data_IF_499346153617
#
_entry.id   IF_499346153617
#
_cell.length_a   1.000
_cell.length_b   1.000
_cell.length_c   1.000
_cell.angle_alpha   90.00
_cell.angle_beta   90.00
_cell.angle_gamma   90.00
#
_symmetry.space_group_name_H-M   'P 1'
#
loop_
_entity.id
_entity.type
_entity.pdbx_description
1 polymer ?
#
# COMPACT_ATOMS: atom_id res chain seq x y z
N UNK A 1 28.82 -18.55 20.63
CA UNK A 1 28.87 -17.28 21.18
C UNK A 1 29.17 -16.63 20.42
N UNK A 2 28.87 -14.81 20.34
CA UNK A 2 29.05 -14.23 19.34
C UNK A 2 30.41 -13.60 18.73
N UNK A 3 31.37 -13.55 19.98
CA UNK A 3 32.63 -13.10 19.47
C UNK A 3 33.75 -14.45 20.10
N UNK A 4 32.98 -15.86 19.65
CA UNK A 4 34.32 -17.03 19.73
C UNK A 4 35.09 -17.27 19.08
N UNK A 5 35.17 -16.22 17.70
CA UNK A 5 36.04 -16.68 16.76
C UNK A 5 37.29 -15.59 16.73
N UNK A 6 37.28 -14.89 17.92
CA UNK A 6 38.08 -13.96 17.90
C UNK A 6 39.57 -14.12 18.89
N UNK A 7 40.78 -14.32 17.99
CA UNK A 7 41.90 -14.81 18.71
C UNK A 7 42.13 -13.41 19.75
N UNK A 8 42.07 -14.15 20.93
CA UNK A 8 42.76 -13.31 22.26
C UNK A 8 44.14 -13.23 22.54
N UNK A 9 45.20 -13.81 21.92
CA UNK A 9 46.54 -14.47 22.32
C UNK A 9 47.34 -13.19 21.64
N UNK A 10 46.72 -13.23 20.62
CA UNK A 10 46.90 -12.04 19.66
C UNK A 10 45.97 -10.50 19.86
N UNK A 11 45.31 -9.98 20.81
CA UNK A 11 44.49 -8.58 20.69
C UNK A 11 45.22 -7.44 20.34
N UNK A 12 46.89 -7.11 20.42
CA UNK A 12 47.26 -6.15 19.74
C UNK A 12 47.44 -6.23 18.13
N UNK A 13 47.87 -6.95 17.64
CA UNK A 13 47.54 -7.23 16.03
C UNK A 13 46.34 -7.44 15.35
N UNK A 14 45.31 -7.30 16.14
CA UNK A 14 44.19 -7.38 15.11
C UNK A 14 43.47 -6.12 14.87
N UNK A 15 42.87 -6.10 13.88
CA UNK A 15 42.43 -4.97 13.16
C UNK A 15 41.39 -4.31 13.70
N UNK A 16 41.47 -3.35 14.52
CA UNK A 16 40.15 -2.44 15.27
C UNK A 16 39.30 -1.49 14.54
N UNK A 17 38.02 -1.48 14.71
CA UNK A 17 36.83 -1.20 13.51
C UNK A 17 37.97 0.71 13.73
N UNK A 18 38.31 1.49 14.47
CA UNK A 18 38.65 2.63 14.03
C UNK A 18 37.83 3.95 14.11
N UNK A 19 36.25 3.37 13.58
CA UNK A 19 35.53 4.66 13.36
C UNK A 19 33.76 3.80 13.86
N UNK A 20 32.77 4.42 14.36
CA UNK A 20 31.77 4.08 14.81
C UNK A 20 31.09 3.59 14.01
N UNK A 21 30.84 3.86 12.72
CA UNK A 21 30.45 3.76 10.95
C UNK A 21 30.44 2.01 10.30
N UNK A 22 32.02 1.72 11.00
CA UNK A 22 32.14 0.45 10.51
C UNK A 22 31.63 -0.74 11.54
N UNK A 23 31.62 -0.04 12.82
CA UNK A 23 31.19 -0.51 13.69
C UNK A 23 29.62 -0.98 13.43
N UNK A 24 28.93 -0.65 13.55
CA UNK A 24 27.37 -0.22 13.28
C UNK A 24 26.90 -1.39 11.81
N UNK A 25 27.47 -0.71 11.17
CA UNK A 25 27.55 -1.86 10.08
C UNK A 25 27.80 -3.31 10.34
N UNK A 26 28.73 -3.72 11.21
CA UNK A 26 28.98 -4.98 11.36
C UNK A 26 27.97 -5.34 12.58
N UNK A 27 27.55 -4.63 13.59
CA UNK A 27 26.27 -5.09 14.22
C UNK A 27 24.78 -4.96 13.63
N UNK A 28 24.42 -4.33 12.46
CA UNK A 28 23.30 -4.65 11.78
C UNK A 28 23.45 -5.76 11.11
N UNK A 29 24.33 -6.15 10.58
CA UNK A 29 24.48 -7.67 9.87
C UNK A 29 24.60 -8.43 10.76
N UNK A 30 25.37 -8.66 11.73
CA UNK A 30 24.99 -9.36 13.26
C UNK A 30 23.37 -9.58 13.96
N UNK A 31 22.66 -8.16 13.55
CA UNK A 31 21.57 -8.63 13.91
C UNK A 31 20.46 -8.94 13.36
N UNK A 32 20.80 -8.46 11.91
CA UNK A 32 19.62 -9.54 10.72
C UNK A 32 19.79 -11.00 10.74
N UNK A 33 21.11 -11.65 11.43
CA UNK A 33 21.24 -13.18 11.39
C UNK A 33 20.05 -13.80 12.49
N UNK A 34 19.35 -15.09 11.75
CA UNK A 34 19.18 -16.18 12.54
C UNK A 34 20.22 -16.24 14.05
N UNK A 35 19.38 -16.49 15.54
CA UNK A 35 20.01 -16.51 16.71
C UNK A 35 19.00 -17.37 17.24
N UNK A 36 19.65 -18.65 18.47
CA UNK A 36 19.45 -19.52 19.13
C UNK A 36 18.15 -18.71 20.53
N UNK A 37 18.85 -17.54 20.95
CA UNK A 37 18.52 -17.03 22.08
C UNK A 37 17.30 -15.81 21.51
N UNK A 38 16.67 -15.44 22.51
CA UNK A 38 15.26 -14.94 22.62
C UNK A 38 15.47 -13.06 22.21
N UNK A 39 15.16 -12.84 20.53
CA UNK A 39 15.54 -12.06 19.58
C UNK A 39 13.99 -10.68 19.58
N UNK A 40 14.05 -9.48 19.41
CA UNK A 40 13.05 -8.59 19.43
C UNK A 40 12.30 -9.11 18.43
N UNK A 41 12.93 -9.80 17.08
CA UNK A 41 11.97 -10.46 15.86
C UNK A 41 11.51 -11.13 16.24
N UNK A 42 11.71 -12.36 17.10
CA UNK A 42 10.99 -13.41 17.56
C UNK A 42 9.43 -13.13 18.11
N UNK A 43 9.51 -11.89 18.88
CA UNK A 43 8.48 -11.13 19.44
C UNK A 43 7.51 -10.59 18.08
N UNK A 44 8.32 -9.94 17.47
CA UNK A 44 7.43 -9.21 16.62
C UNK A 44 6.65 -9.37 15.21
N UNK A 45 7.76 -10.29 14.52
CA UNK A 45 7.39 -11.06 13.35
C UNK A 45 6.71 -12.41 13.21
N UNK A 46 5.75 -12.63 12.27
CA UNK A 46 5.09 -13.56 12.03
C UNK A 46 5.20 -14.46 10.39
N UNK A 47 6.30 -14.97 10.66
CA UNK A 47 6.52 -15.92 8.61
C UNK A 47 5.89 -16.47 7.95
N UNK A 48 5.07 -16.24 7.44
CA UNK A 48 4.58 -16.70 6.07
C UNK A 48 5.14 -16.81 4.74
N UNK A 49 5.01 -18.10 4.07
CA UNK A 49 5.23 -17.84 2.99
C UNK A 49 4.44 -17.58 2.07
N UNK A 50 4.54 -16.93 0.79
CA UNK A 50 4.00 -15.75 0.13
C UNK A 50 4.18 -16.82 -1.38
N UNK A 51 2.83 -16.83 -1.83
CA UNK A 51 2.70 -17.15 -3.45
C UNK A 51 2.83 -16.24 -4.36
N UNK A 52 3.69 -16.35 -5.38
CA UNK A 52 3.44 -15.05 -6.49
C UNK A 52 2.64 -15.75 -7.58
N UNK A 53 1.33 -14.96 -7.44
CA UNK A 53 0.58 -15.04 -8.69
C UNK A 53 0.41 -14.30 -9.97
N UNK A 54 1.31 -13.42 -10.10
CA UNK A 54 1.66 -12.39 -10.73
C UNK A 54 2.29 -12.83 -12.32
N UNK A 55 2.03 -12.03 -13.38
CA UNK A 55 2.85 -12.69 -14.68
C UNK A 55 3.79 -12.94 -14.23
N UNK A 56 4.78 -13.50 -15.22
CA UNK A 56 6.09 -14.22 -15.35
C UNK A 56 6.85 -12.78 -15.57
N UNK A 57 8.42 -12.85 -15.26
CA UNK A 57 9.49 -11.90 -15.56
C UNK A 57 10.20 -12.17 -16.53
N UNK A 58 9.95 -11.53 -17.86
CA UNK A 58 10.33 -11.94 -18.85
C UNK A 58 11.67 -10.79 -19.00
N UNK A 59 13.02 -11.16 -18.48
CA UNK A 59 14.19 -10.56 -18.12
C UNK A 59 14.72 -10.73 -19.76
N UNK A 60 15.18 -9.25 -20.06
CA UNK A 60 16.34 -9.67 -21.46
C UNK A 60 17.32 -9.87 -20.64
N UNK A 61 18.66 -10.11 -22.07
CA UNK A 61 19.59 -11.09 -21.73
C UNK A 61 21.12 -10.02 -21.13
N UNK A 62 20.59 -10.57 -19.41
CA UNK A 62 21.65 -9.74 -18.86
C UNK A 62 23.00 -9.07 -19.43
N UNK A 63 24.07 -10.19 -20.69
CA UNK A 63 24.99 -9.63 -20.97
C UNK A 63 24.98 -8.51 -22.13
N UNK A 64 23.77 -8.31 -22.45
CA UNK A 64 23.85 -7.15 -23.54
C UNK A 64 23.71 -5.93 -22.49
N UNK A 65 22.82 -6.00 -21.74
CA UNK A 65 22.00 -4.89 -20.84
C UNK A 65 23.50 -4.66 -20.09
N UNK A 66 24.39 -5.11 -19.50
CA UNK A 66 25.68 -4.96 -18.99
C UNK A 66 26.50 -3.75 -19.78
N UNK A 67 26.45 -4.85 -21.49
CA UNK A 67 27.49 -4.32 -22.34
C UNK A 67 26.98 -2.73 -22.41
N UNK A 68 25.54 -2.85 -22.78
CA UNK A 68 25.11 -0.96 -22.81
C UNK A 68 24.99 0.03 -21.77
N UNK A 69 25.02 -0.15 -20.48
CA UNK A 69 25.09 0.07 -19.88
C UNK A 69 26.61 0.57 -19.07
N UNK A 70 27.77 -0.29 -19.56
CA UNK A 70 29.08 -0.21 -19.86
C UNK A 70 29.62 1.20 -20.27
N UNK A 71 28.85 0.87 -21.94
CA UNK A 71 28.78 1.59 -22.99
C UNK A 71 28.81 3.27 -22.60
N UNK A 72 27.62 3.38 -22.30
CA UNK A 72 27.00 4.89 -21.69
C UNK A 72 27.74 5.29 -20.25
N UNK A 73 28.40 4.45 -19.31
CA UNK A 73 29.13 5.11 -18.47
C UNK A 73 30.55 5.59 -18.77
N UNK A 74 31.16 4.51 -19.63
CA UNK A 74 32.42 5.22 -20.32
C UNK A 74 32.27 6.21 -21.31
N UNK A 75 31.26 6.76 -21.71
CA UNK A 75 30.44 7.64 -22.74
C UNK A 75 30.43 8.37 -21.92
N UNK A 76 29.95 8.81 -20.30
CA UNK A 76 29.58 9.82 -19.74
C UNK A 76 30.96 9.78 -19.34
N UNK A 77 31.71 9.38 -18.72
CA UNK A 77 33.05 9.32 -18.49
C UNK A 77 34.03 10.31 -19.20
N UNK A 78 34.13 10.14 -20.34
CA UNK A 78 34.87 10.52 -21.34
C UNK A 78 33.94 12.05 -21.53
N UNK A 79 33.28 12.60 -21.44
CA UNK A 79 32.80 13.88 -21.70
C UNK A 79 33.38 14.74 -20.43
N UNK A 80 33.87 15.48 -20.95
CA UNK A 80 34.69 16.91 -20.28
C UNK A 80 33.77 17.70 -19.27
N UNK A 81 32.59 17.90 -20.57
CA UNK A 81 31.52 19.28 -19.92
C UNK A 81 31.23 18.67 -18.63
N UNK A 82 30.65 16.89 -18.66
CA UNK A 82 30.00 16.33 -17.27
C UNK A 82 30.65 16.25 -16.58
N UNK A 83 31.84 15.68 -16.90
CA UNK A 83 33.01 15.81 -15.40
C UNK A 83 33.47 17.39 -14.80
N UNK A 84 33.34 18.58 -15.86
CA UNK A 84 33.43 19.91 -15.28
C UNK A 84 32.17 20.23 -14.30
N UNK A 85 30.39 19.77 -14.88
CA UNK A 85 29.60 20.46 -14.48
C UNK A 85 29.22 19.41 -12.74
N UNK A 86 29.64 18.10 -12.97
CA UNK A 86 29.78 17.27 -11.92
C UNK A 86 30.76 17.98 -10.65
N UNK A 87 31.90 18.35 -10.93
CA UNK A 87 32.69 18.95 -10.07
C UNK A 87 32.74 20.07 -9.43
N UNK A 88 31.87 21.01 -10.52
CA UNK A 88 31.14 22.41 -9.89
C UNK A 88 29.88 22.30 -9.27
N UNK A 89 28.98 21.24 -9.05
CA UNK A 89 27.94 20.48 -8.53
C UNK A 89 26.86 21.46 -9.04
N UNK A 90 26.49 21.45 -10.80
CA UNK A 90 25.96 22.75 -11.65
C UNK A 90 25.17 21.33 -12.19
N UNK A 91 25.81 20.32 -12.25
CA UNK A 91 24.73 19.18 -12.92
C UNK A 91 23.75 19.03 -12.44
N UNK A 92 22.22 18.82 -13.05
CA UNK A 92 20.47 18.13 -13.00
C UNK A 92 20.56 17.02 -13.58
N UNK A 93 19.86 16.06 -12.72
CA UNK A 93 19.39 14.90 -13.41
C UNK A 93 17.85 15.12 -14.00
N UNK A 94 17.49 14.80 -15.44
CA UNK A 94 16.53 14.76 -15.84
C UNK A 94 15.02 13.91 -14.97
N UNK A 95 14.31 14.60 -14.39
CA UNK A 95 13.31 13.65 -13.05
C UNK A 95 12.66 12.77 -14.31
N UNK A 96 11.76 13.34 -15.13
CA UNK A 96 11.16 12.41 -15.79
C UNK A 96 11.89 11.60 -17.18
N UNK A 97 13.09 11.58 -17.27
CA UNK A 97 14.05 10.46 -17.35
C UNK A 97 14.24 9.47 -16.64
N UNK A 98 14.41 9.53 -15.84
CA UNK A 98 14.88 8.68 -14.60
C UNK A 98 13.07 7.86 -13.82
N UNK A 99 12.19 9.08 -14.22
CA UNK A 99 11.31 8.46 -13.83
C UNK A 99 10.64 6.69 -14.79
N UNK A 100 10.54 8.06 -16.29
CA UNK A 100 10.51 6.32 -17.41
C UNK A 100 11.72 5.44 -17.55
N UNK A 101 12.39 5.47 -17.00
CA UNK A 101 13.73 4.08 -16.87
C UNK A 101 13.43 3.33 -15.55
N UNK A 102 13.08 4.16 -14.41
CA UNK A 102 12.37 3.21 -13.06
C UNK A 102 10.97 2.39 -13.73
N UNK A 103 10.26 3.18 -13.98
CA UNK A 103 8.79 2.11 -14.32
C UNK A 103 9.18 1.12 -15.27
N UNK A 104 9.99 1.13 -15.97
CA UNK A 104 10.31 0.42 -16.62
C UNK A 104 11.46 -1.04 -16.04
N UNK A 105 12.19 -0.90 -14.98
CA UNK A 105 12.73 -1.37 -14.47
C UNK A 105 12.84 -2.24 -13.27
N UNK A 106 12.70 -1.34 -12.17
CA UNK A 106 12.88 -1.67 -10.78
C UNK A 106 11.46 -0.92 -10.07
N UNK A 107 10.76 -0.33 -11.06
CA UNK A 107 9.49 0.05 -10.91
C UNK A 107 8.70 -1.03 -10.06
N UNK A 108 8.15 -2.06 -10.79
CA UNK A 108 7.41 -3.25 -10.82
C UNK A 108 7.63 -3.53 -8.87
N UNK A 109 9.01 -3.74 -8.92
CA UNK A 109 9.55 -4.32 -7.33
C UNK A 109 9.49 -3.47 -6.18
N UNK A 110 9.14 -1.75 -6.55
CA UNK A 110 9.40 -1.22 -5.46
C UNK A 110 7.95 -0.85 -5.03
N UNK A 111 6.89 -0.57 -6.29
CA UNK A 111 5.67 -0.81 -6.13
C UNK A 111 5.09 -2.26 -5.21
N UNK A 112 5.68 -3.33 -5.79
CA UNK A 112 5.26 -4.52 -4.82
C UNK A 112 5.82 -4.28 -3.22
N UNK A 113 7.06 -4.12 -2.94
CA UNK A 113 7.52 -3.62 -1.88
C UNK A 113 6.54 -2.50 -0.96
N UNK A 114 5.89 -1.54 -1.45
CA UNK A 114 5.12 -0.27 -1.31
C UNK A 114 3.35 -1.03 -1.22
N UNK A 115 3.04 -1.64 -2.12
CA UNK A 115 1.97 -2.42 -1.72
C UNK A 115 1.62 -3.40 -0.47
N UNK A 116 3.13 -4.24 0.17
CA UNK A 116 3.29 -4.71 1.40
C UNK A 116 3.38 -3.90 2.35
N UNK A 117 4.27 -3.08 2.40
CA UNK A 117 3.87 -2.16 3.72
C UNK A 117 2.62 -1.36 4.07
N UNK A 118 2.30 -0.87 2.95
CA UNK A 118 0.77 -0.88 2.76
C UNK A 118 -0.33 -2.20 3.39
N UNK A 119 -0.06 -2.82 3.32
CA UNK A 119 -0.80 -4.04 3.76
C UNK A 119 -1.79 -4.70 2.63
N UNK A 120 -1.90 -4.15 1.60
CA UNK A 120 -2.45 -4.39 0.38
C UNK A 120 -2.96 -6.11 0.07
N UNK A 121 -1.43 -6.41 -0.25
CA UNK A 121 -1.38 -8.38 -0.51
C UNK A 121 -1.99 -8.70 1.25
N UNK A 122 -2.35 -8.27 2.45
CA UNK A 122 -2.50 -9.37 3.46
C UNK A 122 -3.89 -9.37 3.60
N UNK A 123 -4.65 -8.18 2.97
CA UNK A 123 -6.20 -7.74 2.74
C UNK A 123 -6.79 -8.34 1.66
N UNK A 124 -6.43 -7.57 0.34
CA UNK A 124 -6.97 -8.33 -0.68
C UNK A 124 -6.58 -10.08 -0.99
N UNK A 125 -5.16 -10.77 -0.87
CA UNK A 125 -4.41 -11.91 -1.29
C UNK A 125 -3.99 -12.68 -0.26
N UNK A 126 -4.35 -12.72 0.93
CA UNK A 126 -4.07 -13.46 2.33
C UNK A 126 -2.68 -14.91 1.69
N UNK A 127 -1.41 -14.59 1.85
CA UNK A 127 -0.31 -15.61 1.49
C UNK A 127 -0.21 -15.42 0.27
N UNK A 128 -1.06 -14.45 -0.59
CA UNK A 128 0.20 -14.15 -1.74
C UNK A 128 0.02 -12.58 -2.17
N UNK A 129 1.03 -12.34 -3.10
CA UNK A 129 1.63 -11.56 -3.61
C UNK A 129 1.86 -11.54 -5.32
N UNK A 130 2.15 -10.39 -6.06
CA UNK A 130 2.06 -10.10 -7.32
C UNK A 130 3.41 -9.15 -7.79
N UNK A 131 3.98 -9.17 -8.76
CA UNK A 131 4.95 -7.86 -8.71
C UNK A 131 3.94 -7.58 -10.61
N UNK A 132 4.13 -5.76 -9.83
CA UNK A 132 2.93 -5.15 -11.13
C UNK A 132 3.98 -4.66 -12.33
N UNK A 133 3.55 -5.79 -13.16
CA UNK A 133 4.47 -6.08 -14.91
C UNK A 133 3.83 -4.71 -15.68
N UNK A 134 2.79 -4.42 -15.08
CA UNK A 134 1.62 -2.92 -16.21
C UNK A 134 1.82 -2.51 -15.28
N UNK A 135 2.24 -1.03 -15.76
CA UNK A 135 2.33 0.65 -15.37
C UNK A 135 0.82 1.25 -15.14
N UNK A 136 -0.23 0.74 -14.30
CA UNK A 136 -1.67 1.97 -14.76
C UNK A 136 -1.11 2.81 -14.26
N UNK A 137 -1.90 3.78 -15.07
CA UNK A 137 -1.91 5.22 -15.20
C UNK A 137 -3.49 5.97 -14.60
N UNK A 138 -3.64 6.13 -13.99
CA UNK A 138 -4.95 6.38 -13.42
C UNK A 138 -4.79 8.18 -13.09
N UNK A 139 -5.70 9.16 -13.66
CA UNK A 139 -5.86 10.28 -12.91
C UNK A 139 -7.76 10.70 -12.97
N UNK A 140 -7.85 11.60 -12.04
CA UNK A 140 -8.80 12.42 -11.93
C UNK A 140 -8.79 14.02 -12.32
N UNK A 141 -9.90 13.98 -13.24
CA UNK A 141 -10.38 15.47 -13.94
C UNK A 141 -9.88 15.67 -15.28
N UNK A 142 -9.93 16.57 -15.76
CA UNK A 142 -9.20 16.61 -17.04
C UNK A 142 -8.09 17.18 -17.35
N UNK A 143 -7.96 18.12 -15.83
CA UNK A 143 -6.16 18.81 -15.78
C UNK A 143 -4.69 17.47 -15.60
N UNK A 144 -4.97 16.63 -15.30
CA UNK A 144 -4.33 15.79 -14.77
C UNK A 144 -4.01 16.39 -13.74
N UNK A 145 -4.40 16.89 -12.68
CA UNK A 145 -3.72 17.51 -11.45
C UNK A 145 -3.99 16.51 -10.29
N UNK A 146 -5.05 15.49 -10.64
CA UNK A 146 -5.26 14.20 -9.40
C UNK A 146 -4.80 13.08 -9.80
N UNK A 147 -3.32 12.73 -10.29
CA UNK A 147 -2.88 11.61 -10.37
C UNK A 147 -3.14 10.68 -9.38
N UNK A 148 -2.99 9.32 -9.59
CA UNK A 148 -2.98 8.33 -8.86
C UNK A 148 -1.93 7.62 -8.79
N UNK A 149 -0.85 7.65 -7.47
CA UNK A 149 0.44 6.78 -7.73
C UNK A 149 -0.13 5.66 -6.81
N UNK A 150 0.98 5.67 -5.81
CA UNK A 150 1.31 4.62 -4.58
C UNK A 150 1.01 4.79 -3.16
N UNK A 151 -0.21 5.65 -3.23
CA UNK A 151 -0.35 5.72 -1.73
C UNK A 151 -0.37 7.50 -1.19
N UNK A 152 -0.14 7.85 -2.65
CA UNK A 152 -0.42 9.71 -2.19
C UNK A 152 -2.22 9.89 -1.72
N UNK A 153 -2.63 11.19 -1.33
CA UNK A 153 -3.30 11.74 -1.10
C UNK A 153 -4.25 12.26 -2.07
N UNK A 154 -5.94 12.12 -2.00
CA UNK A 154 -6.57 12.30 -3.08
C UNK A 154 -8.30 12.77 -2.18
N UNK A 155 -8.83 14.00 -2.14
CA UNK A 155 -9.89 13.96 -1.80
C UNK A 155 -11.07 13.65 -2.60
N UNK A 156 -12.24 12.98 -1.76
CA UNK A 156 -13.53 12.50 -2.10
C UNK A 156 -14.16 13.17 -3.30
N UNK A 157 -13.95 14.62 -3.31
CA UNK A 157 -14.18 15.93 -3.89
C UNK A 157 -13.69 15.52 -5.61
N UNK A 158 -12.41 15.33 -5.53
CA UNK A 158 -11.43 15.02 -6.75
C UNK A 158 -11.91 13.86 -7.39
N UNK A 159 -11.79 12.92 -6.50
CA UNK A 159 -12.34 11.60 -7.06
C UNK A 159 -14.18 11.12 -6.94
N UNK A 160 -14.53 12.23 -7.34
CA UNK A 160 -16.29 12.11 -7.92
C UNK A 160 -16.45 11.89 -8.88
N UNK A 161 -15.78 11.79 -9.60
CA UNK A 161 -15.91 11.40 -11.03
C UNK A 161 -15.34 9.96 -11.44
N UNK A 162 -15.50 9.01 -12.28
CA UNK A 162 -14.86 8.04 -12.85
C UNK A 162 -13.20 8.37 -13.50
N UNK A 163 -12.56 8.08 -13.10
CA UNK A 163 -10.97 8.47 -13.23
C UNK A 163 -10.57 7.91 -15.38
N UNK A 164 -9.76 8.85 -15.78
CA UNK A 164 -9.08 8.39 -16.88
C UNK A 164 -8.12 7.51 -16.67
N UNK A 165 -7.85 5.97 -16.95
CA UNK A 165 -7.46 4.63 -17.19
C UNK A 165 -6.52 4.47 -18.36
N UNK A 166 -4.85 4.91 -18.40
CA UNK A 166 -4.62 3.92 -19.20
C UNK A 166 -3.32 3.55 -18.77
N UNK A 167 -2.95 2.35 -19.99
CA UNK A 167 -2.05 1.25 -20.06
C UNK A 167 -0.99 0.57 -20.83
N UNK A 168 -0.01 0.34 -20.92
CA UNK A 168 0.21 -0.56 -21.99
C UNK A 168 -0.23 -2.04 -22.83
N UNK A 169 -0.75 -2.17 -23.22
CA UNK A 169 -1.49 -2.94 -23.91
C UNK A 169 -1.29 -3.67 -25.21
N UNK A 170 -1.88 -4.94 -25.40
CA UNK A 170 -1.42 -5.08 -26.77
C UNK A 170 -2.82 -5.46 -27.41
N UNK A 171 -3.00 -4.97 -28.75
CA UNK A 171 -4.28 -4.81 -29.73
C UNK A 171 -5.08 -5.51 -29.01
N UNK A 172 -4.71 -6.79 -28.95
CA UNK A 172 -5.86 -8.40 -28.60
C UNK A 172 -6.50 -8.91 -27.66
N UNK A 173 -5.58 -7.89 -26.16
CA UNK A 173 -5.43 -8.21 -25.16
C UNK A 173 -6.64 -7.93 -24.05
N UNK A 174 -7.27 -8.65 -23.39
CA UNK A 174 -8.39 -8.56 -22.94
C UNK A 174 -7.72 -8.26 -21.36
N UNK A 175 -8.74 -7.49 -20.85
CA UNK A 175 -8.28 -6.60 -19.47
C UNK A 175 -9.29 -6.45 -18.73
N UNK A 176 -9.18 -6.70 -17.07
CA UNK A 176 -10.25 -6.31 -16.44
C UNK A 176 -9.90 -5.12 -14.83
N UNK A 177 -10.51 -4.59 -15.06
CA UNK A 177 -9.88 -3.30 -14.03
C UNK A 177 -11.02 -3.19 -12.95
N UNK A 178 -10.54 -3.64 -11.34
CA UNK A 178 -10.91 -3.47 -10.44
C UNK A 178 -11.03 -2.27 -9.46
N UNK A 179 -11.71 -1.29 -8.83
CA UNK A 179 -11.41 -0.58 -7.95
C UNK A 179 -12.03 -1.36 -6.89
N UNK A 180 -11.52 -1.56 -5.40
CA UNK A 180 -11.99 -1.89 -4.34
C UNK A 180 -11.63 -1.06 -3.22
N UNK A 181 -12.50 -1.06 -1.92
CA UNK A 181 -11.70 -0.45 -0.46
C UNK A 181 -11.82 -1.16 0.15
N UNK A 182 -10.72 -1.82 1.05
CA UNK A 182 -11.02 -2.84 2.21
C UNK A 182 -10.96 -1.89 3.27
N UNK A 183 -11.22 -0.54 3.57
CA UNK A 183 -11.05 0.41 5.24
C UNK A 183 -12.47 0.72 5.02
N UNK A 184 -13.39 0.76 3.84
CA UNK A 184 -14.70 1.25 4.00
C UNK A 184 -15.97 0.48 4.58
N UNK A 185 -15.65 -0.45 5.22
CA UNK A 185 -17.09 -1.60 4.62
C UNK A 185 -17.82 -1.35 6.57
N UNK A 186 -19.22 -1.31 6.70
CA UNK A 186 -19.38 -0.42 7.97
C UNK A 186 -20.10 -1.43 8.56
N UNK A 187 -20.16 -2.90 8.13
CA UNK A 187 -20.97 -3.88 8.81
C UNK A 187 -20.07 -4.89 9.59
N UNK A 188 -18.73 -5.09 8.68
CA UNK A 188 -17.76 -5.95 8.55
C UNK A 188 -16.53 -5.99 8.40
N UNK A 189 -15.72 -6.12 9.53
CA UNK A 189 -14.42 -5.93 8.91
C UNK A 189 -13.38 -6.78 7.84
N UNK A 190 -13.85 -7.73 7.72
CA UNK A 190 -13.24 -9.09 6.52
C UNK A 190 -13.69 -8.49 5.37
N UNK A 191 -14.43 -7.31 4.57
CA UNK A 191 -15.24 -7.38 3.95
C UNK A 191 -14.93 -6.13 3.35
N UNK A 192 -14.75 -6.21 1.77
CA UNK A 192 -14.41 -4.67 1.03
C UNK A 192 -15.98 -3.89 0.42
N UNK A 193 -16.10 -2.90 -0.17
CA UNK A 193 -16.75 -2.00 -1.23
C UNK A 193 -16.01 -1.92 -2.61
N UNK A 194 -16.65 -2.98 -3.28
CA UNK A 194 -16.23 -2.38 -5.00
C UNK A 194 -16.95 -1.25 -5.38
N UNK A 195 -16.27 -0.25 -5.66
CA UNK A 195 -16.09 1.19 -6.57
C UNK A 195 -16.62 0.84 -7.84
N UNK A 196 -16.06 0.06 -8.48
CA UNK A 196 -16.12 0.11 -9.89
C UNK A 196 -15.10 -1.07 -10.45
N UNK A 197 -16.09 -1.95 -11.14
CA UNK A 197 -15.57 -2.89 -11.78
C UNK A 197 -15.90 -3.21 -13.62
N UNK A 198 -14.78 -2.97 -14.43
CA UNK A 198 -14.94 -3.19 -15.59
C UNK A 198 -14.08 -4.70 -16.47
N UNK A 199 -15.00 -5.36 -17.15
CA UNK A 199 -14.52 -6.83 -17.23
C UNK A 199 -14.20 -6.46 -18.81
N UNK A 200 -13.92 -7.21 -19.62
CA UNK A 200 -13.04 -7.45 -21.00
C UNK A 200 -12.99 -6.27 -21.60
N UNK A 201 -12.21 -5.65 -21.25
CA UNK A 201 -11.68 -4.28 -21.78
C UNK A 201 -10.66 -4.60 -22.88
N UNK A 202 -10.95 -4.27 -24.43
CA UNK A 202 -10.19 -4.65 -25.71
C UNK A 202 -9.04 -3.70 -25.24
N UNK A 203 -7.77 -4.14 -25.11
CA UNK A 203 -6.41 -3.45 -25.05
C UNK A 203 -6.34 -2.04 -23.87
N UNK A 204 -5.90 -0.89 -24.46
CA UNK A 204 -6.55 0.07 -23.54
C UNK A 204 -7.84 0.60 -23.36
N UNK A 205 -8.64 0.62 -24.44
CA UNK A 205 -10.06 1.11 -24.37
C UNK A 205 -11.21 0.78 -23.40
N UNK A 206 -10.89 1.29 -22.24
CA UNK A 206 -11.67 1.08 -20.52
C UNK A 206 -12.69 1.05 -21.09
N UNK A 207 -13.09 2.27 -21.48
CA UNK A 207 -14.64 3.12 -21.93
C UNK A 207 -15.55 1.74 -22.86
N UNK A 208 -14.85 1.20 -23.70
CA UNK A 208 -15.27 0.07 -24.77
C UNK A 208 -15.39 -1.62 -23.42
N UNK A 209 -15.11 -1.59 -22.80
CA UNK A 209 -14.90 -2.84 -21.80
C UNK A 209 -16.69 -2.66 -21.27
N UNK A 210 -16.93 -4.14 -20.40
CA UNK A 210 -18.02 -4.54 -19.83
C UNK A 210 -17.81 -3.73 -18.43
N UNK A 211 -18.84 -2.70 -18.50
CA UNK A 211 -19.49 -2.29 -16.95
C UNK A 211 -20.33 -3.09 -15.89
N UNK A 212 -19.76 -4.23 -15.82
CA UNK A 212 -19.94 -5.03 -14.53
C UNK A 212 -20.60 -4.04 -13.21
N UNK A 213 -19.80 -3.37 -12.73
CA UNK A 213 -20.13 -2.23 -11.29
C UNK A 213 -19.87 -1.04 -11.90
N UNK A 214 -21.03 -0.30 -11.36
CA UNK A 214 -20.88 1.21 -12.15
C UNK A 214 -19.90 1.49 -11.03
N UNK A 215 -19.04 3.08 -11.31
CA UNK A 215 -18.22 4.09 -10.73
C UNK A 215 -19.42 4.56 -9.51
N UNK A 216 -18.25 4.39 -8.27
CA UNK A 216 -19.24 4.97 -7.37
C UNK A 216 -17.50 6.24 -6.50
N UNK A 217 -18.34 7.07 -6.10
CA UNK A 217 -17.09 8.17 -6.07
C UNK A 217 -16.47 7.51 -4.38
N UNK A 218 -15.33 7.65 -3.90
CA UNK A 218 -14.87 7.27 -1.87
C UNK A 218 -16.03 8.18 -1.22
N UNK A 219 -16.51 7.54 -0.32
CA UNK A 219 -16.97 8.16 0.96
C UNK A 219 -16.32 7.77 2.26
N UNK A 220 -15.22 8.04 2.48
CA UNK A 220 -14.28 7.63 3.69
C UNK A 220 -15.42 8.31 4.64
N UNK A 221 -15.78 7.37 6.02
CA UNK A 221 -16.73 7.92 6.96
C UNK A 221 -15.65 9.11 7.73
N UNK A 222 -16.80 9.68 8.45
CA UNK A 222 -16.06 10.69 9.77
C UNK A 222 -15.51 10.33 10.36
N UNK A 223 -14.37 10.21 11.15
CA UNK A 223 -13.74 9.65 11.84
C UNK A 223 -12.89 7.95 12.20
N UNK A 224 -13.19 7.31 11.02
CA UNK A 224 -12.06 6.83 10.64
C UNK A 224 -10.73 6.71 9.97
N UNK A 225 -10.59 7.66 9.88
CA UNK A 225 -9.36 8.32 9.48
C UNK A 225 -8.87 8.12 7.58
N UNK A 226 -7.89 7.24 7.14
CA UNK A 226 -7.53 7.40 6.00
C UNK A 226 -8.03 5.72 5.45
N UNK A 227 -8.80 5.76 4.50
CA UNK A 227 -8.84 4.46 3.80
C UNK A 227 -8.38 4.69 2.00
N UNK A 228 -7.80 3.19 2.27
CA UNK A 228 -6.98 3.44 0.44
C UNK A 228 -8.08 2.83 -0.28
N UNK A 229 -7.92 3.05 -1.32
CA UNK A 229 -8.74 2.96 -2.68
C UNK A 229 -8.06 1.98 -3.94
N UNK A 230 -7.62 0.81 -3.94
CA UNK A 230 -7.03 0.26 -4.82
C UNK A 230 -7.73 -0.54 -6.02
N UNK A 231 -6.64 0.25 -6.97
CA UNK A 231 -7.14 -0.03 -8.55
C UNK A 231 -6.18 -1.62 -8.68
N UNK A 232 -6.85 -2.19 -9.18
CA UNK A 232 -6.16 -3.63 -9.66
C UNK A 232 -6.87 -3.77 -10.92
N UNK A 233 -5.31 -3.96 -11.46
CA UNK A 233 -5.52 -4.77 -13.11
C UNK A 233 -5.04 -6.00 -13.49
N UNK A 234 -5.83 -6.73 -14.26
CA UNK A 234 -6.22 -8.16 -14.53
C UNK A 234 -5.97 -8.44 -15.68
N UNK A 235 -4.98 -9.16 -15.77
CA UNK A 235 -4.50 -9.63 -17.97
C UNK A 235 -5.73 -10.75 -17.69
N UNK A 236 -6.84 -11.13 -19.00
CA UNK A 236 -7.47 -12.20 -19.46
C UNK A 236 -7.03 -12.66 -20.74
N UNK A 237 -6.77 -14.00 -20.46
CA UNK A 237 -6.72 -15.29 -21.53
C UNK A 237 -7.29 -15.19 -22.33
N UNK A 238 -8.97 -15.02 -22.19
CA UNK A 238 -10.12 -15.82 -22.86
C UNK A 238 -11.26 -14.09 -22.41
N UNK A 239 -12.24 -14.39 -23.03
CA UNK A 239 -13.72 -13.58 -22.97
C UNK A 239 -14.24 -14.16 -21.34
N UNK A 240 -14.06 -13.42 -20.82
CA UNK A 240 -14.67 -13.96 -19.13
C UNK A 240 -16.22 -13.46 -19.31
N UNK A 241 -17.21 -14.26 -18.87
CA UNK A 241 -18.45 -14.10 -18.36
C UNK A 241 -18.64 -13.48 -16.93
N UNK A 242 -18.87 -12.45 -16.72
CA UNK A 242 -19.33 -11.50 -15.69
C UNK A 242 -20.74 -11.88 -15.50
N UNK A 243 -21.85 -12.42 -15.70
CA UNK A 243 -23.25 -12.37 -15.62
C UNK A 243 -23.40 -12.74 -14.26
N UNK A 244 -22.48 -13.73 -13.07
CA UNK A 244 -22.88 -13.79 -12.41
C UNK A 244 -22.46 -12.43 -11.12
N UNK A 245 -21.77 -11.59 -11.60
CA UNK A 245 -21.41 -10.26 -10.68
C UNK A 245 -21.59 -9.13 -10.91
N UNK A 246 -22.68 -9.29 -12.18
CA UNK A 246 -23.18 -7.79 -12.76
C UNK A 246 -24.30 -7.09 -11.81
N UNK A 247 -23.49 -6.16 -11.49
CA UNK A 247 -24.75 -5.00 -10.87
C UNK A 247 -25.55 -4.66 -11.63
N UNK A 248 -26.94 -3.64 -10.71
CA UNK A 248 -27.40 -3.32 -11.47
C UNK A 248 -26.76 -1.61 -11.76
N UNK A 249 -26.87 -1.70 -13.12
CA UNK A 249 -26.74 0.31 -13.04
C UNK A 249 -27.85 0.74 -13.15
N UNK A 250 -28.03 1.91 -12.20
CA UNK A 250 -27.12 2.18 -11.05
C UNK A 250 -27.24 1.57 -9.88
N UNK A 251 -26.04 1.03 -9.29
CA UNK A 251 -26.39 0.37 -8.34
C UNK A 251 -25.72 1.09 -6.77
N UNK A 252 -26.71 1.88 -5.88
CA UNK A 252 -26.08 2.57 -4.58
C UNK A 252 -26.84 1.42 -3.44
N UNK A 253 -26.67 -0.03 -3.58
CA UNK A 253 -26.97 -1.09 -2.23
C UNK A 253 -25.65 -1.20 -1.88
N UNK A 254 -25.26 -0.64 -0.42
CA UNK A 254 -24.12 -0.85 0.17
C UNK A 254 -23.99 -2.71 -0.35
N UNK A 255 -24.75 -3.49 0.53
CA UNK A 255 -25.29 -4.52 0.59
C UNK A 255 -25.03 -5.07 -0.42
N UNK A 256 -25.26 -5.15 -1.99
CA UNK A 256 -25.05 -5.55 -3.32
C UNK A 256 -23.23 -5.06 -3.49
N UNK A 257 -22.76 -4.22 -3.31
CA UNK A 257 -21.71 -3.94 -3.09
C UNK A 257 -20.71 -4.22 -1.99
N UNK A 258 -20.94 -4.85 -1.18
CA UNK A 258 -20.34 -5.51 -0.51
C UNK A 258 -19.59 -6.86 -1.42
N UNK A 259 -18.20 -6.96 -1.35
CA UNK A 259 -17.37 -7.66 -2.35
C UNK A 259 -15.65 -8.31 -1.33
N UNK A 260 -15.20 -9.46 -1.77
CA UNK A 260 -14.02 -9.61 -1.46
C UNK A 260 -13.12 -9.88 -2.52
N UNK A 261 -12.03 -9.44 -3.03
CA UNK A 261 -11.42 -9.70 -4.14
C UNK A 261 -10.97 -11.06 -3.91
N UNK A 262 -10.61 -11.46 -3.06
CA UNK A 262 -9.91 -12.66 -2.98
C UNK A 262 -11.04 -13.75 -3.88
N UNK A 263 -12.18 -13.84 -3.17
CA UNK A 263 -13.21 -15.04 -3.68
C UNK A 263 -13.71 -14.82 -4.94
N UNK A 264 -13.63 -13.40 -5.76
CA UNK A 264 -13.94 -13.34 -7.42
C UNK A 264 -12.51 -13.84 -7.87
N UNK A 265 -10.88 -13.75 -7.49
CA UNK A 265 -10.48 -14.31 -7.73
C UNK A 265 -10.03 -15.26 -8.45
N UNK A 266 -10.34 -16.59 -7.02
CA UNK A 266 -10.59 -17.90 -6.83
C UNK A 266 -11.67 -18.26 -7.61
N UNK A 267 -12.56 -17.56 -8.10
CA UNK A 267 -13.74 -17.76 -9.06
C UNK A 267 -13.36 -18.21 -10.41
N UNK A 268 -11.53 -16.99 -11.11
CA UNK A 268 -11.67 -16.97 -12.31
C UNK A 268 -10.04 -17.02 -12.11
N UNK A 269 -9.45 -17.87 -11.11
CA UNK A 269 -8.12 -17.87 -11.03
C UNK A 269 -7.22 -18.51 -12.57
N UNK A 270 -8.08 -19.14 -13.29
CA UNK A 270 -7.74 -20.03 -14.89
C UNK A 270 -7.87 -18.72 -15.94
N UNK A 271 -8.38 -18.03 -15.68
CA UNK A 271 -8.72 -17.23 -16.72
C UNK A 271 -7.92 -15.83 -17.12
N UNK A 272 -7.70 -15.16 -15.46
CA UNK A 272 -7.52 -13.75 -15.14
C UNK A 272 -5.83 -14.18 -14.30
N UNK A 273 -5.40 -12.90 -14.46
CA UNK A 273 -4.11 -12.71 -14.05
C UNK A 273 -3.57 -11.67 -13.37
N UNK A 274 -3.42 -10.77 -12.19
CA UNK A 274 -3.06 -9.70 -12.04
C UNK A 274 -2.04 -9.56 -12.66
N UNK A 275 -2.17 -7.86 -12.98
CA UNK A 275 -0.78 -7.54 -14.23
C UNK A 275 -0.43 -6.15 -13.16
N UNK A 276 -1.59 -5.09 -12.39
CA UNK A 276 -1.38 -4.13 -12.80
C UNK A 276 -1.57 -3.69 -11.07
N UNK A 277 -1.21 -2.66 -10.93
CA UNK A 277 -1.63 -1.80 -9.64
C UNK A 277 -1.22 -0.44 -8.91
N UNK A 278 -2.54 0.08 -8.91
CA UNK A 278 -2.10 1.42 -8.19
C UNK A 278 -2.99 1.73 -7.22
N UNK A 279 -2.83 2.60 -6.20
CA UNK A 279 -3.65 3.41 -5.34
C UNK A 279 -3.69 4.18 -4.47
N UNK A 280 -3.80 4.98 -4.36
CA UNK A 280 -4.55 6.22 -3.14
C UNK A 280 -4.94 6.06 -1.99
N UNK A 281 -4.66 6.99 -1.14
CA UNK A 281 -5.55 7.27 0.15
C UNK A 281 -6.36 8.42 0.22
N UNK A 282 -7.65 8.10 0.54
CA UNK A 282 -8.74 9.52 0.63
C UNK A 282 -9.12 9.47 2.69
N UNK A 283 -9.58 10.69 2.64
CA UNK A 283 -10.05 11.08 4.08
C UNK A 283 -11.23 11.66 3.96
N UNK A 284 -11.99 11.42 5.24
CA UNK A 284 -13.45 12.49 5.12
C UNK A 284 -13.32 13.87 4.90
N UNK A 285 -13.70 14.61 3.91
CA UNK A 285 -14.49 15.81 3.59
C UNK A 285 -15.77 16.13 3.58
N UNK A 286 -15.96 17.67 3.56
CA UNK A 286 -17.30 18.00 3.63
C UNK A 286 -17.77 18.55 2.40
N UNK A 287 -17.33 18.11 1.54
CA UNK A 287 -17.62 17.29 0.18
C UNK A 287 -17.96 16.59 -0.23
N UNK A 288 -18.40 15.51 0.21
CA UNK A 288 -18.49 13.93 0.52
C UNK A 288 -20.20 14.25 0.02
N UNK A 289 -20.44 14.37 -1.59
CA UNK A 289 -21.65 14.50 -1.57
C UNK A 289 -22.60 13.16 -1.90
N UNK A 290 -21.61 12.28 -1.48
CA UNK A 290 -23.09 10.56 -0.73
C UNK A 290 -24.18 10.50 -0.16
N UNK A 291 -23.84 11.82 1.26
CA UNK A 291 -25.37 11.72 1.61
C UNK A 291 -26.50 11.92 0.36
N UNK A 292 -26.58 12.51 -0.91
CA UNK A 292 -27.29 12.72 -1.64
C UNK A 292 -27.21 12.05 -2.78
N UNK A 293 -26.35 11.00 -2.52
CA UNK A 293 -26.37 9.65 -3.30
C UNK A 293 -26.78 8.48 -3.35
N UNK A 294 -26.26 8.14 -1.96
CA UNK A 294 -26.42 6.93 -0.87
C UNK A 294 -28.39 7.08 0.05
N UNK A 295 -28.82 8.39 -0.24
CA UNK A 295 -29.49 8.75 0.99
C UNK A 295 -29.46 7.79 2.58
N UNK A 296 -28.59 8.14 2.89
CA UNK A 296 -28.34 7.28 3.81
C UNK A 296 -28.17 8.50 5.10
N UNK A 297 -27.67 8.20 6.34
CA UNK A 297 -27.42 8.95 7.76
C UNK A 297 -26.06 8.42 7.47
N UNK A 298 -25.03 8.71 7.31
CA UNK A 298 -23.74 8.27 7.22
C UNK A 298 -23.17 8.13 8.73
N UNK A 299 -22.85 7.19 9.27
CA UNK A 299 -22.26 7.31 10.80
C UNK A 299 -21.02 8.14 10.98
N UNK A 300 -21.10 8.68 12.07
CA UNK A 300 -19.92 9.56 12.69
C UNK A 300 -19.18 8.46 13.97
N UNK A 301 -18.08 8.27 13.45
CA UNK A 301 -16.88 7.53 14.00
C UNK A 301 -16.01 8.72 15.58
N UNK A 302 -15.68 7.82 16.52
CA UNK A 302 -15.00 8.53 16.99
C UNK A 302 -14.09 7.79 17.46
N UNK A 303 -12.82 8.07 17.95
CA UNK A 303 -11.52 6.84 18.51
C UNK A 303 -11.73 6.76 20.01
N UNK A 304 -11.93 5.88 20.53
CA UNK A 304 -12.29 5.68 21.58
C UNK A 304 -10.90 5.03 22.22
N UNK A 305 -10.25 5.84 23.86
CA UNK A 305 -8.71 5.19 24.10
C UNK A 305 -9.49 4.28 25.26
N UNK A 306 -8.56 3.44 25.21
CA UNK A 306 -8.92 2.15 26.43
C UNK A 306 -8.52 3.17 27.62
N UNK A 307 -9.41 2.67 28.36
CA UNK A 307 -9.49 3.26 29.93
C UNK A 307 -8.24 3.51 30.62
N UNK A 308 -7.90 4.46 31.50
CA UNK A 308 -6.51 5.09 31.70
C UNK A 308 -6.48 3.48 32.85
N UNK A 309 -5.88 2.78 33.08
CA UNK A 309 -5.20 1.65 34.18
C UNK A 309 -5.25 2.38 35.43
N UNK A 310 -6.07 1.86 36.28
CA UNK A 310 -5.64 2.75 37.50
C UNK A 310 -5.50 1.50 38.63
N UNK A 311 -4.69 0.69 39.56
CA UNK A 311 -4.93 -0.22 40.54
C UNK A 311 -5.73 -0.15 40.99
N UNK A 312 -5.91 -1.41 42.03
CA UNK A 312 -6.98 -1.18 42.79
C UNK A 312 -7.28 -0.70 43.89
N UNK A 313 -7.96 0.06 44.78
CA UNK A 313 -7.83 1.44 45.74
C UNK A 313 -7.22 0.82 47.10
N UNK A 314 -6.40 1.35 47.28
CA UNK A 314 -5.84 1.14 48.52
C UNK A 314 -6.72 2.24 49.52
N UNK A 315 -6.77 1.51 51.24
CA UNK A 315 -8.07 2.18 51.80
C UNK A 315 -6.63 2.94 52.81
N UNK A 316 -5.52 2.76 52.77
CA UNK A 316 -4.15 3.05 53.17
C UNK A 316 -3.47 3.44 52.13
N UNK A 317 -3.47 4.66 51.13
CA UNK A 317 -2.36 4.80 50.03
C UNK A 317 -1.55 5.51 51.10
N UNK A 318 -0.31 4.79 51.48
CA UNK A 318 1.15 5.34 51.99
C UNK A 318 1.32 5.95 50.94
N UNK A 319 2.33 7.12 51.53
CA UNK A 319 3.20 7.38 50.37
C UNK A 319 3.10 7.97 49.09
N UNK A 320 1.05 8.22 48.79
CA UNK A 320 0.77 8.69 47.71
C UNK A 320 0.17 10.03 47.94
N UNK A 321 0.48 10.88 46.86
CA UNK A 321 -0.06 12.39 47.23
C UNK A 321 -1.00 12.27 47.23
N UNK A 322 -2.12 13.35 47.59
CA UNK A 322 -3.65 13.75 48.07
C UNK A 322 -4.32 13.32 46.64
N UNK A 323 -3.94 13.70 45.12
CA UNK A 323 -4.58 13.56 44.15
C UNK A 323 -4.85 12.16 43.79
N UNK A 324 -4.28 11.55 44.77
CA UNK A 324 -4.45 9.78 44.36
C UNK A 324 -6.12 9.33 44.44
N UNK A 325 -7.03 10.37 45.48
CA UNK A 325 -8.45 10.24 45.51
C UNK A 325 -8.84 10.44 44.07
N UNK A 326 -8.78 11.48 43.84
CA UNK A 326 -9.32 11.80 42.63
C UNK A 326 -8.83 11.04 41.26
N UNK A 327 -8.27 10.13 41.50
CA UNK A 327 -8.00 8.71 40.45
C UNK A 327 -9.62 7.94 40.38
N UNK A 328 -9.73 7.95 41.38
CA UNK A 328 -11.26 7.00 42.10
C UNK A 328 -12.32 7.97 42.21
N UNK A 329 -12.15 9.57 42.21
CA UNK A 329 -13.49 10.50 41.89
C UNK A 329 -14.28 10.10 40.95
N UNK A 330 -15.31 9.43 40.65
CA UNK A 330 -17.05 9.72 39.77
C UNK A 330 -16.93 10.76 39.38
N UNK A 331 -16.12 12.07 38.69
CA UNK A 331 -16.55 13.05 38.06
C UNK A 331 -17.48 14.55 38.57
N UNK A 332 -18.23 13.84 39.98
CA UNK A 332 -18.94 14.37 40.73
C UNK A 332 -18.28 16.22 41.36
N UNK A 333 -18.77 17.21 41.11
CA UNK A 333 -18.22 18.56 41.61
C UNK A 333 -18.17 18.07 43.26
N UNK A 334 -19.31 18.26 44.05
CA UNK A 334 -20.12 18.09 45.47
C UNK A 334 -20.78 17.25 45.09
N UNK A 335 -20.37 16.33 46.63
CA UNK A 335 -21.53 15.20 46.76
C UNK A 335 -22.13 15.74 48.55
N UNK A 336 -23.35 15.51 48.31
CA UNK A 336 -23.94 15.89 50.04
C UNK A 336 -24.60 14.67 50.82
N UNK A 337 -25.04 13.35 49.87
CA UNK A 337 -25.33 12.37 50.85
C UNK A 337 -26.63 12.44 50.49
N UNK A 338 -26.92 12.34 52.28
CA UNK A 338 -28.53 12.55 52.96
C UNK A 338 -28.84 13.96 52.76
N UNK A 339 -27.74 15.19 53.23
CA UNK A 339 -28.06 16.29 53.28
C UNK A 339 -28.98 17.18 52.27
#
# INVERSE_FOLDING_TARGET
>A
MPNAGIDLENLESLEKYRSYTRYVQVAEKTNNKEVWWKTYRKYTETEHDHVNIGLPHCRPSRKVEVKERIRVTKQNKNNSDLERATRLRTFRIPLDRVKAEWEKTNGPHHIQRLAEHYGIYQDLFPMAYFVPRVMLRVAYGDDSSAMVHYGNHLSPSQASLAPHVSFEAEENSLWTLLLTSPDEHLQDSEQEYVHWLVGNIPGNAVHSGQEVCQYIAPFPTKGTGYHRYIFLLFKQEVLVDFSSDLLPSPCYSLKKRSFKTLEFYRKHEDLITPAGLAFFQSQWDSSTCINNILKLAIPVFEYDRPPVYHPPQKKYPHGQPLRYLDRYRGGKEHTYGIY
#
